data_IF_996088247678
#
_entry.id   IF_996088247678
#
_cell.length_a   1.000
_cell.length_b   1.000
_cell.length_c   1.000
_cell.angle_alpha   90.00
_cell.angle_beta   90.00
_cell.angle_gamma   90.00
#
_symmetry.space_group_name_H-M   'P 1'
#
loop_
_entity.id
_entity.type
_entity.pdbx_description
1 polymer ?
#
# COMPACT_ATOMS: atom_id res chain seq x y z
N UNK A 1 38.68 -2.54 -44.30
CA UNK A 1 37.71 -3.83 -44.35
C UNK A 1 38.12 -4.35 -42.61
N UNK A 2 37.75 -3.65 -41.62
CA UNK A 2 36.39 -3.56 -40.88
C UNK A 2 36.19 -5.31 -40.98
N UNK A 3 35.92 -5.93 -39.70
CA UNK A 3 35.23 -5.43 -38.20
C UNK A 3 36.07 -5.62 -36.64
N UNK A 4 36.04 -5.32 -36.00
CA UNK A 4 35.97 -6.36 -34.77
C UNK A 4 34.93 -5.85 -34.13
N UNK A 5 34.56 -7.59 -33.66
CA UNK A 5 33.50 -7.98 -32.40
C UNK A 5 33.74 -8.06 -31.36
N UNK A 6 33.17 -6.90 -30.72
CA UNK A 6 32.97 -6.54 -29.31
C UNK A 6 31.69 -7.14 -28.99
N UNK A 7 32.03 -8.54 -27.98
CA UNK A 7 30.57 -9.17 -27.21
C UNK A 7 30.27 -8.12 -26.01
N UNK A 8 29.76 -7.53 -25.59
CA UNK A 8 29.24 -7.16 -24.87
C UNK A 8 28.37 -7.63 -23.35
N UNK A 9 28.88 -8.53 -22.84
CA UNK A 9 28.43 -9.32 -21.92
C UNK A 9 27.84 -8.83 -20.72
N UNK A 10 26.94 -7.27 -20.81
CA UNK A 10 26.78 -6.47 -19.72
C UNK A 10 24.97 -6.17 -19.69
N UNK A 11 24.90 -7.26 -19.75
CA UNK A 11 22.91 -7.30 -19.13
C UNK A 11 22.34 -8.14 -18.21
N UNK A 12 23.05 -7.74 -17.23
CA UNK A 12 22.58 -9.06 -15.72
C UNK A 12 22.84 -8.47 -14.23
N UNK A 13 22.85 -6.98 -14.23
CA UNK A 13 23.67 -6.57 -12.58
C UNK A 13 22.32 -5.29 -12.18
N UNK A 14 22.14 -4.98 -13.84
CA UNK A 14 20.73 -4.10 -13.30
C UNK A 14 19.11 -3.98 -12.59
N UNK A 15 19.28 -5.70 -13.41
CA UNK A 15 18.19 -6.58 -12.78
C UNK A 15 17.86 -7.31 -11.18
N UNK A 16 19.10 -7.07 -10.48
CA UNK A 16 19.03 -7.53 -9.40
C UNK A 16 18.83 -6.30 -8.45
N UNK A 17 19.97 -5.09 -9.10
CA UNK A 17 19.48 -4.01 -7.99
C UNK A 17 18.36 -3.68 -8.03
N UNK A 18 17.37 -3.69 -9.00
CA UNK A 18 16.05 -3.41 -8.89
C UNK A 18 15.31 -4.41 -8.19
N UNK A 19 15.54 -5.66 -8.04
CA UNK A 19 14.80 -7.03 -7.57
C UNK A 19 15.21 -6.24 -5.98
N UNK A 20 16.54 -5.95 -5.54
CA UNK A 20 16.70 -5.83 -4.29
C UNK A 20 15.95 -4.39 -3.64
N UNK A 21 15.42 -3.30 -4.45
CA UNK A 21 15.08 -2.18 -4.45
C UNK A 21 12.69 -2.76 -3.98
N UNK A 22 12.92 -3.46 -4.19
CA UNK A 22 11.49 -4.34 -4.00
C UNK A 22 11.16 -5.57 -3.09
N UNK A 23 12.33 -5.55 -1.61
CA UNK A 23 12.26 -6.44 -1.03
C UNK A 23 12.01 -6.20 0.41
N UNK A 24 11.16 -6.72 0.66
CA UNK A 24 11.11 -5.88 2.21
C UNK A 24 11.95 -5.76 3.02
N UNK A 25 12.06 -5.24 4.25
CA UNK A 25 13.47 -5.69 5.32
C UNK A 25 13.72 -7.07 5.91
N UNK A 26 14.78 -8.08 5.40
CA UNK A 26 15.38 -8.85 5.66
C UNK A 26 14.97 -9.62 7.14
N UNK A 27 15.17 -8.11 8.20
CA UNK A 27 14.78 -8.26 9.46
C UNK A 27 13.31 -8.27 10.22
N UNK A 28 12.47 -7.91 9.43
CA UNK A 28 11.33 -7.54 9.57
C UNK A 28 10.53 -9.09 9.17
N UNK A 29 10.47 -9.19 7.67
CA UNK A 29 10.30 -10.76 7.41
C UNK A 29 10.64 -11.54 8.71
N UNK A 30 11.99 -11.98 8.84
CA UNK A 30 12.15 -12.85 10.13
C UNK A 30 11.72 -12.59 10.97
N UNK A 31 11.32 -11.39 11.58
CA UNK A 31 10.70 -11.50 13.29
C UNK A 31 8.91 -12.07 12.79
N UNK A 32 8.41 -11.52 11.69
CA UNK A 32 7.03 -11.99 11.46
C UNK A 32 7.01 -13.69 11.28
N UNK A 33 7.69 -13.95 10.90
CA UNK A 33 8.12 -15.76 10.70
C UNK A 33 8.21 -15.93 11.70
N UNK A 34 9.28 -15.59 12.72
CA UNK A 34 8.96 -16.29 14.47
C UNK A 34 8.36 -16.00 15.32
N UNK A 35 6.93 -15.47 15.13
CA UNK A 35 5.82 -15.37 15.44
C UNK A 35 4.92 -16.88 15.33
N UNK A 36 4.92 -17.14 14.39
CA UNK A 36 4.20 -17.93 13.86
C UNK A 36 5.21 -20.02 14.31
N UNK A 37 6.05 -19.66 15.12
CA UNK A 37 6.85 -20.49 15.53
C UNK A 37 6.98 -20.80 17.14
N UNK A 38 7.15 -21.93 17.74
CA UNK A 38 7.60 -22.03 19.04
C UNK A 38 9.04 -21.10 19.54
N UNK A 39 9.14 -20.90 20.50
CA UNK A 39 10.18 -20.14 21.49
C UNK A 39 11.36 -20.14 20.94
N UNK A 40 11.60 -21.39 21.04
CA UNK A 40 12.98 -22.05 20.23
C UNK A 40 13.56 -22.39 19.23
N UNK A 41 12.46 -22.12 17.83
CA UNK A 41 12.57 -22.43 16.69
C UNK A 41 13.98 -21.95 16.03
N UNK A 42 14.49 -22.24 15.30
CA UNK A 42 15.69 -21.50 14.47
C UNK A 42 14.96 -21.47 12.93
N UNK A 43 15.16 -20.19 12.46
CA UNK A 43 14.90 -20.07 11.41
C UNK A 43 16.52 -19.78 10.09
N UNK A 44 16.34 -20.69 9.00
CA UNK A 44 17.76 -20.33 8.16
C UNK A 44 17.61 -19.12 7.84
N UNK A 45 18.97 -18.88 6.69
CA UNK A 45 19.05 -17.68 6.23
C UNK A 45 18.34 -17.93 4.71
N UNK A 46 18.29 -19.03 4.28
CA UNK A 46 17.86 -19.61 3.21
C UNK A 46 16.24 -19.33 2.85
N UNK A 47 15.53 -19.91 4.22
CA UNK A 47 13.81 -19.96 4.19
C UNK A 47 13.79 -18.32 4.97
N UNK A 48 14.64 -17.35 5.16
CA UNK A 48 14.14 -15.81 5.05
C UNK A 48 14.17 -15.22 4.08
N UNK A 49 15.24 -15.79 3.14
CA UNK A 49 15.37 -15.36 1.60
C UNK A 49 14.35 -15.37 0.42
N UNK A 50 13.55 -17.05 0.65
CA UNK A 50 12.65 -17.42 -0.01
C UNK A 50 11.37 -16.62 0.38
N UNK A 51 11.12 -16.63 1.60
CA UNK A 51 9.98 -15.96 2.11
C UNK A 51 9.56 -14.30 1.57
N UNK A 52 11.19 -13.31 1.47
CA UNK A 52 10.93 -11.95 1.35
C UNK A 52 10.39 -12.14 -0.13
N UNK A 53 10.92 -12.84 -0.64
CA UNK A 53 10.88 -13.20 -2.47
C UNK A 53 9.37 -13.58 -2.57
N UNK A 54 9.32 -14.32 -1.84
CA UNK A 54 7.11 -15.00 -1.81
C UNK A 54 6.68 -13.62 -1.43
N UNK A 55 7.11 -12.82 0.03
CA UNK A 55 5.95 -11.84 0.40
C UNK A 55 6.29 -10.63 -0.77
N UNK A 56 7.16 -10.33 -1.69
CA UNK A 56 7.30 -9.30 -2.05
C UNK A 56 6.40 -10.02 -3.46
N UNK A 57 6.51 -10.73 -3.95
CA UNK A 57 5.68 -11.24 -5.29
C UNK A 57 4.05 -11.37 -4.63
N UNK A 58 3.93 -11.62 -3.37
CA UNK A 58 2.44 -11.54 -2.74
C UNK A 58 1.56 -10.34 -2.83
N UNK A 59 2.31 -9.06 -2.58
CA UNK A 59 1.90 -7.57 -2.89
C UNK A 59 1.51 -7.74 -4.43
N UNK A 60 2.58 -7.66 -5.41
CA UNK A 60 2.94 -7.65 -6.62
C UNK A 60 1.47 -8.73 -7.13
N UNK A 61 1.34 -10.07 -6.65
CA UNK A 61 0.27 -10.65 -6.84
C UNK A 61 -1.39 -9.91 -7.08
N UNK A 62 -1.60 -9.34 -5.48
CA UNK A 62 -2.61 -8.95 -4.85
C UNK A 62 -3.33 -7.71 -5.45
N UNK A 63 -2.15 -6.54 -5.53
CA UNK A 63 -1.94 -5.33 -6.12
C UNK A 63 -2.36 -5.52 -8.01
N UNK A 64 -1.73 -6.46 -8.84
CA UNK A 64 -2.07 -6.69 -9.72
C UNK A 64 -3.64 -6.83 -10.16
N UNK A 65 -3.96 -7.75 -9.50
CA UNK A 65 -5.70 -8.01 -9.84
C UNK A 65 -6.56 -7.27 -9.35
N UNK A 66 -6.11 -6.61 -8.37
CA UNK A 66 -6.76 -5.51 -7.71
C UNK A 66 -6.90 -3.84 -8.97
N UNK A 67 -5.50 -3.64 -9.45
CA UNK A 67 -5.33 -3.23 -10.65
C UNK A 67 -6.31 -3.35 -11.50
N UNK A 68 -5.89 -4.44 -12.19
CA UNK A 68 -7.29 -4.73 -13.51
C UNK A 68 -8.41 -4.47 -12.90
N UNK A 69 -9.26 -5.05 -11.72
CA UNK A 69 -10.29 -4.73 -11.46
C UNK A 69 -10.59 -2.67 -11.75
N UNK A 70 -10.01 -2.28 -10.92
CA UNK A 70 -9.93 -0.49 -11.07
C UNK A 70 -10.09 0.03 -12.57
N UNK A 71 -8.70 -0.69 -13.22
CA UNK A 71 -8.38 -0.67 -14.66
C UNK A 71 -10.09 -0.67 -15.40
N UNK A 72 -10.59 -1.78 -15.24
CA UNK A 72 -12.32 -2.44 -16.04
C UNK A 72 -13.34 -1.68 -15.53
N UNK A 73 -12.99 -0.67 -14.52
CA UNK A 73 -14.28 0.04 -14.33
C UNK A 73 -13.75 1.30 -13.94
N UNK A 74 -12.65 1.44 -14.83
CA UNK A 74 -12.30 2.92 -16.16
C UNK A 74 -11.80 4.14 -14.71
N UNK A 75 -11.32 3.50 -13.39
CA UNK A 75 -10.82 4.46 -12.19
C UNK A 75 -9.16 4.04 -12.45
N UNK A 76 -8.69 5.07 -11.95
CA UNK A 76 -7.12 5.43 -11.67
C UNK A 76 -6.53 5.24 -10.85
N UNK A 77 -6.63 5.35 -9.65
CA UNK A 77 -6.75 4.99 -8.51
C UNK A 77 -7.20 3.56 -7.79
N UNK A 78 -6.49 2.63 -7.36
CA UNK A 78 -6.92 1.85 -6.27
C UNK A 78 -7.33 1.77 -5.39
N UNK A 79 -8.34 1.65 -4.93
CA UNK A 79 -8.93 1.82 -3.68
C UNK A 79 -9.03 0.74 -2.42
N UNK A 80 -9.49 0.38 -1.28
CA UNK A 80 -9.58 -0.53 -0.61
C UNK A 80 -10.30 -1.79 -0.73
N UNK A 81 -11.69 -1.11 -1.86
CA UNK A 81 -12.44 -2.34 -2.19
C UNK A 81 -12.24 -2.95 -3.28
N UNK A 82 -11.08 -2.71 -3.52
CA UNK A 82 -10.37 -3.33 -4.93
C UNK A 82 -9.55 -4.54 -4.42
N UNK A 83 -8.87 -4.28 -3.20
CA UNK A 83 -7.98 -5.23 -2.65
C UNK A 83 -8.92 -6.36 -1.96
N UNK A 84 -9.93 -5.79 -1.24
CA UNK A 84 -10.56 -6.69 -0.81
C UNK A 84 -11.16 -7.84 -1.87
N UNK A 85 -11.70 -7.36 -2.85
CA UNK A 85 -12.22 -8.14 -4.12
C UNK A 85 -11.13 -8.83 -4.56
N UNK A 86 -9.95 -8.14 -4.68
CA UNK A 86 -8.40 -9.36 -5.20
C UNK A 86 -8.54 -10.63 -4.41
N UNK A 87 -8.78 -10.43 -2.72
CA UNK A 87 -8.38 -11.61 -1.79
C UNK A 87 -9.56 -12.31 -2.33
N UNK A 88 -10.64 -12.42 -2.46
CA UNK A 88 -11.63 -13.54 -2.25
C UNK A 88 -11.62 -13.63 -3.83
N UNK A 89 -11.42 -13.44 -4.68
CA UNK A 89 -11.31 -13.76 -5.84
C UNK A 89 -9.92 -14.54 -6.13
N UNK A 90 -8.91 -13.91 -5.49
CA UNK A 90 -7.62 -15.20 -5.84
C UNK A 90 -7.76 -16.50 -4.68
N UNK A 91 -8.79 -16.48 -3.54
CA UNK A 91 -9.05 -17.64 -2.90
C UNK A 91 -8.23 -17.17 -1.78
N UNK A 92 -8.22 -15.90 -1.40
CA UNK A 92 -7.89 -15.71 0.25
C UNK A 92 -8.91 -14.62 0.92
N UNK A 93 -9.95 -15.72 0.89
CA UNK A 93 -11.61 -15.03 1.96
C UNK A 93 -11.28 -15.09 3.19
N UNK A 94 -10.30 -16.15 3.78
CA UNK A 94 -10.39 -16.07 5.31
C UNK A 94 -9.20 -14.46 5.94
N UNK A 95 -8.46 -14.06 4.56
CA UNK A 95 -8.13 -12.62 5.15
C UNK A 95 -8.77 -11.52 4.27
N UNK A 96 -9.78 -11.45 3.34
CA UNK A 96 -10.79 -10.82 3.23
C UNK A 96 -11.89 -10.08 3.93
N UNK A 97 -12.30 -11.52 5.18
CA UNK A 97 -13.49 -10.74 6.42
C UNK A 97 -12.69 -9.55 6.95
N UNK A 98 -11.60 -10.14 7.57
CA UNK A 98 -10.71 -9.11 8.54
C UNK A 98 -10.11 -7.87 7.62
N UNK A 99 -10.16 -7.74 6.77
CA UNK A 99 -9.69 -7.01 5.84
C UNK A 99 -10.74 -6.09 5.78
N UNK A 100 -12.17 -6.68 5.44
CA UNK A 100 -13.30 -5.64 5.70
C UNK A 100 -13.20 -5.30 6.58
N UNK A 101 -13.01 -5.34 7.58
CA UNK A 101 -13.47 -4.99 8.83
C UNK A 101 -12.62 -3.46 9.67
N UNK A 102 -11.79 -3.57 8.74
CA UNK A 102 -10.20 -3.06 8.71
C UNK A 102 -10.67 -1.70 8.08
N UNK A 103 -11.03 -2.17 7.08
CA UNK A 103 -11.60 -0.81 5.86
C UNK A 103 -12.12 -0.19 6.58
N UNK A 104 -13.47 -0.28 6.76
CA UNK A 104 -14.75 0.22 7.69
C UNK A 104 -13.91 0.92 8.93
N UNK A 105 -13.48 0.31 9.92
CA UNK A 105 -12.95 1.48 10.91
C UNK A 105 -12.15 2.35 10.80
N UNK A 106 -11.08 1.85 9.52
CA UNK A 106 -9.76 3.07 8.70
C UNK A 106 -11.14 3.96 7.98
N UNK A 107 -12.07 4.00 7.75
CA UNK A 107 -13.09 4.66 7.21
C UNK A 107 -13.65 5.43 7.86
N UNK A 108 -14.37 5.01 9.04
CA UNK A 108 -14.67 5.90 10.61
C UNK A 108 -13.17 7.03 10.90
N UNK A 109 -12.14 6.85 11.14
CA UNK A 109 -11.25 7.07 11.35
C UNK A 109 -10.82 8.05 10.47
N UNK A 110 -10.60 8.15 9.35
CA UNK A 110 -10.64 9.14 8.52
C UNK A 110 -11.98 9.97 8.39
N UNK A 111 -13.18 9.66 8.20
CA UNK A 111 -14.38 10.42 8.43
C UNK A 111 -14.20 11.66 9.42
N UNK A 112 -13.96 11.06 10.88
CA UNK A 112 -13.35 11.66 12.12
C UNK A 112 -12.41 12.73 11.95
N UNK A 113 -11.37 12.36 11.27
CA UNK A 113 -10.45 13.40 11.28
C UNK A 113 -10.90 14.27 10.20
N UNK A 114 -11.38 14.02 9.37
CA UNK A 114 -11.72 14.95 8.36
C UNK A 114 -12.84 15.81 9.02
N UNK A 115 -13.82 15.52 9.71
CA UNK A 115 -14.75 16.27 10.32
C UNK A 115 -14.14 17.24 11.46
N UNK A 116 -13.44 16.90 12.20
CA UNK A 116 -12.62 18.25 13.07
C UNK A 116 -11.80 18.59 12.23
N UNK A 117 -10.95 18.19 11.28
CA UNK A 117 -10.36 19.47 10.37
C UNK A 117 -11.62 20.50 9.69
N UNK A 118 -12.68 19.82 9.73
CA UNK A 118 -13.51 20.95 9.13
C UNK A 118 -14.29 22.00 9.83
N UNK A 119 -14.32 21.11 11.45
CA UNK A 119 -15.13 22.52 12.50
C UNK A 119 -13.99 23.37 12.81
N UNK A 120 -12.54 23.00 12.87
CA UNK A 120 -11.20 24.44 13.18
C UNK A 120 -11.58 25.04 12.10
N UNK A 121 -11.72 24.38 10.57
CA UNK A 121 -11.53 25.38 9.49
C UNK A 121 -12.62 26.35 9.20
N UNK A 122 -13.84 25.77 9.60
CA UNK A 122 -15.34 26.72 9.92
C UNK A 122 -15.14 27.89 11.27
N UNK A 123 -14.17 28.01 11.82
CA UNK A 123 -13.95 28.68 13.19
C UNK A 123 -13.75 30.59 12.77
N UNK A 124 -12.93 30.14 11.59
CA UNK A 124 -12.32 31.24 10.81
C UNK A 124 -13.00 32.70 9.74
N UNK A 125 -14.77 32.00 10.07
CA UNK A 125 -15.38 33.13 9.10
C UNK A 125 -16.11 33.66 9.99
N UNK A 126 -16.40 33.75 11.33
CA UNK A 126 -16.87 34.19 12.05
C UNK A 126 -16.42 35.62 12.84
N UNK A 127 -16.21 36.52 12.30
CA UNK A 127 -15.44 37.04 13.21
C UNK A 127 -15.03 38.94 12.24
N UNK A 128 -16.40 39.29 11.34
CA UNK A 128 -16.65 40.59 11.02
C UNK A 128 -17.63 40.75 9.99
N UNK A 129 -18.45 41.20 10.61
CA UNK A 129 -19.77 42.41 9.81
C UNK A 129 -20.85 42.46 10.83
N UNK A 130 -20.70 43.77 11.60
CA UNK A 130 -21.68 44.30 11.96
C UNK A 130 -21.29 46.05 11.81
N UNK A 131 -21.39 46.69 10.94
CA UNK A 131 -22.54 47.71 11.31
C UNK A 131 -23.07 48.01 9.77
N UNK A 132 -25.01 48.08 9.58
CA UNK A 132 -25.62 48.56 8.49
C UNK A 132 -26.11 49.76 9.03
N UNK A 133 -25.76 50.74 8.78
CA UNK A 133 -26.73 52.30 8.78
C UNK A 133 -26.74 52.57 9.71
N UNK A 134 -26.06 53.94 9.78
CA UNK A 134 -26.40 55.17 10.78
C UNK A 134 -26.24 56.35 9.70
N UNK A 135 -27.81 56.92 9.29
CA UNK A 135 -27.51 58.03 9.18
C UNK A 135 -27.42 59.09 8.24
N UNK A 136 -27.95 59.73 7.20
CA UNK A 136 -27.96 61.21 6.94
C UNK A 136 -27.81 62.45 7.58
N UNK A 137 -26.98 63.48 7.03
CA UNK A 137 -27.15 64.78 7.46
C UNK A 137 -25.95 65.58 7.08
#
# INVERSE_FOLDING_TARGET
MAESDDESGGQASGSKELLQERLLPIANVGRIMKKALPSKAKISKEAKETMQECVSEFISFITGEASEKCQKEKRKTINGDDLVWAMTTLGFEEYAEPLKVYLLKYREIEGDKNFSMNMIAGKEQQGGNTDHRFFQG
#
